data_IF_062369871310
#
_entry.id   IF_062369871310
#
_cell.length_a   1.000
_cell.length_b   1.000
_cell.length_c   1.000
_cell.angle_alpha   90.00
_cell.angle_beta   90.00
_cell.angle_gamma   90.00
#
_symmetry.space_group_name_H-M   'P 1'
#
loop_
_entity.id
_entity.type
_entity.pdbx_description
1 polymer ?
#
# COMPACT_ATOMS: atom_id res chain seq x y z
N UNK A 1 10.50 19.36 15.39
CA UNK A 1 9.83 18.79 16.46
C UNK A 1 8.53 18.57 15.80
N UNK A 2 7.47 17.65 15.54
CA UNK A 2 5.98 17.72 15.03
C UNK A 2 5.17 18.09 15.95
N UNK A 3 3.97 18.69 16.08
CA UNK A 3 2.89 18.73 16.56
C UNK A 3 1.72 19.06 16.07
N UNK A 4 0.80 18.53 16.67
CA UNK A 4 -0.70 18.34 16.28
C UNK A 4 -1.75 19.76 16.77
N UNK A 5 -1.07 20.39 17.80
CA UNK A 5 -1.86 21.01 19.02
C UNK A 5 -2.24 22.31 18.00
N UNK A 6 -1.68 22.78 16.90
CA UNK A 6 -1.65 24.09 16.43
C UNK A 6 -2.29 24.32 14.83
N UNK A 7 -3.00 22.67 14.94
CA UNK A 7 -3.11 22.30 13.13
C UNK A 7 -4.41 22.40 13.55
N UNK A 8 -5.29 22.68 12.23
CA UNK A 8 -6.68 22.68 12.14
C UNK A 8 -7.11 21.85 10.85
N UNK A 9 -7.57 20.24 10.92
CA UNK A 9 -8.03 19.20 10.21
C UNK A 9 -8.93 19.98 9.35
N UNK A 10 -8.68 20.25 7.82
CA UNK A 10 -9.66 20.11 7.15
C UNK A 10 -10.01 19.02 6.61
N UNK A 11 -11.47 18.60 6.01
CA UNK A 11 -11.80 17.06 4.96
C UNK A 11 -11.78 18.19 3.48
N UNK A 12 -11.61 19.05 3.39
CA UNK A 12 -12.00 19.54 2.17
C UNK A 12 -11.08 20.74 1.54
N UNK A 13 -11.29 21.23 0.70
CA UNK A 13 -10.35 22.72 0.21
C UNK A 13 -11.26 23.91 0.51
N UNK A 14 -12.05 24.20 1.36
CA UNK A 14 -12.65 25.40 1.56
C UNK A 14 -12.18 25.81 3.02
N UNK A 15 -11.46 26.92 2.69
CA UNK A 15 -10.60 27.48 4.49
C UNK A 15 -11.75 27.77 5.21
N UNK A 16 -12.85 27.70 5.20
CA UNK A 16 -13.84 28.01 6.15
C UNK A 16 -14.24 26.35 6.84
N UNK A 17 -14.46 26.16 7.64
CA UNK A 17 -14.88 25.00 8.89
C UNK A 17 -16.23 24.84 8.75
N UNK A 18 -16.64 24.08 8.40
CA UNK A 18 -17.86 22.78 8.62
C UNK A 18 -18.28 22.67 9.95
N UNK A 19 -19.67 22.36 10.06
CA UNK A 19 -19.95 21.91 11.07
C UNK A 19 -19.18 20.71 11.81
N UNK A 20 -19.28 19.53 10.52
CA UNK A 20 -18.78 18.66 11.03
C UNK A 20 -16.69 18.42 11.43
N UNK A 21 -16.03 19.41 10.59
CA UNK A 21 -14.39 19.86 10.69
C UNK A 21 -14.53 20.35 12.24
N UNK A 22 -15.27 21.21 13.03
CA UNK A 22 -15.36 21.98 14.04
C UNK A 22 -15.43 20.46 15.15
N UNK A 23 -16.24 19.62 14.70
CA UNK A 23 -16.73 18.88 15.48
C UNK A 23 -15.87 17.46 15.55
N UNK A 24 -14.83 17.43 14.82
CA UNK A 24 -13.66 16.62 14.77
C UNK A 24 -12.37 17.57 15.07
N UNK A 25 -12.27 18.71 14.95
CA UNK A 25 -10.89 18.69 15.55
C UNK A 25 -11.12 19.59 17.32
N UNK A 26 -12.70 19.33 17.54
CA UNK A 26 -12.72 19.40 19.27
C UNK A 26 -12.42 18.31 19.61
N UNK A 27 -12.69 16.84 19.29
CA UNK A 27 -13.07 15.58 19.74
C UNK A 27 -11.47 15.16 19.35
N UNK A 28 -10.52 15.53 18.55
CA UNK A 28 -9.40 14.90 17.83
C UNK A 28 -8.03 14.29 19.08
N UNK A 29 -7.71 13.51 19.14
CA UNK A 29 -6.34 13.46 20.16
C UNK A 29 -5.34 14.16 19.69
N UNK A 30 -4.66 15.35 20.11
CA UNK A 30 -3.50 16.55 20.04
C UNK A 30 -2.50 15.56 20.75
N UNK A 31 -1.32 16.08 20.10
CA UNK A 31 0.11 15.80 20.49
C UNK A 31 0.73 16.04 20.51
N UNK A 32 1.29 17.50 21.54
CA UNK A 32 2.52 17.86 21.71
C UNK A 32 4.00 17.90 21.33
N UNK A 33 4.60 17.96 20.54
CA UNK A 33 6.01 18.17 20.07
C UNK A 33 6.70 17.42 21.49
N UNK A 34 7.62 16.50 21.61
CA UNK A 34 8.78 16.17 22.09
C UNK A 34 9.76 16.55 22.03
N UNK A 35 10.42 17.04 22.60
CA UNK A 35 12.23 17.41 22.71
C UNK A 35 12.77 16.04 22.46
N UNK A 36 13.52 15.88 21.74
CA UNK A 36 14.14 14.68 21.63
C UNK A 36 13.54 13.65 20.97
N UNK A 37 11.92 13.53 20.64
CA UNK A 37 11.55 12.33 20.49
C UNK A 37 12.32 11.12 19.30
N UNK A 38 13.13 11.79 18.98
CA UNK A 38 14.05 10.90 17.71
C UNK A 38 15.23 11.29 17.69
N UNK A 39 16.11 11.99 18.86
CA UNK A 39 17.32 12.25 19.05
C UNK A 39 18.33 11.12 18.37
N UNK A 40 19.56 11.89 17.89
CA UNK A 40 20.99 11.13 17.37
C UNK A 40 21.28 9.68 18.26
N UNK A 41 21.02 8.56 17.92
CA UNK A 41 21.19 7.47 18.89
C UNK A 41 23.23 6.72 18.43
N UNK A 42 23.73 6.56 19.50
CA UNK A 42 25.01 6.34 19.31
C UNK A 42 25.46 4.64 19.31
N UNK A 43 24.29 4.18 19.75
CA UNK A 43 23.61 2.50 19.96
C UNK A 43 23.27 2.17 18.42
N UNK A 44 23.85 2.32 17.87
CA UNK A 44 23.15 2.45 16.54
C UNK A 44 21.29 1.95 15.86
N UNK A 45 20.79 1.58 14.81
CA UNK A 45 19.82 1.56 14.24
C UNK A 45 18.62 0.82 15.40
N UNK A 46 17.75 1.41 15.82
CA UNK A 46 16.87 0.43 16.99
C UNK A 46 15.66 0.25 16.27
N UNK A 47 15.56 -1.25 16.34
CA UNK A 47 14.29 -1.84 15.30
C UNK A 47 14.19 -1.18 14.06
N UNK A 48 14.73 -2.11 13.08
CA UNK A 48 14.57 -1.87 11.97
C UNK A 48 13.54 -2.64 11.33
N UNK A 49 12.17 -2.75 11.19
CA UNK A 49 10.92 -3.51 11.68
C UNK A 49 10.99 -4.83 10.67
N UNK A 50 11.29 -6.37 11.31
CA UNK A 50 11.46 -7.37 10.38
C UNK A 50 9.85 -7.82 10.03
N UNK A 51 10.01 -7.26 8.12
CA UNK A 51 8.62 -8.00 7.73
C UNK A 51 9.08 -9.55 7.35
N UNK A 52 8.68 -10.32 8.39
CA UNK A 52 9.29 -11.78 8.60
C UNK A 52 7.74 -12.69 8.42
N UNK A 53 6.86 -12.45 7.76
CA UNK A 53 5.55 -13.08 6.97
C UNK A 53 5.03 -13.81 8.37
N UNK A 54 5.25 -13.42 9.35
CA UNK A 54 4.77 -13.82 10.96
C UNK A 54 3.38 -13.51 10.87
N UNK A 55 2.32 -14.07 9.69
CA UNK A 55 0.52 -13.26 9.32
C UNK A 55 -0.26 -14.06 10.37
N UNK A 56 -1.19 -13.66 10.92
CA UNK A 56 -1.99 -13.52 12.14
C UNK A 56 -3.22 -13.33 11.91
N UNK A 57 -3.48 -12.14 10.53
CA UNK A 57 -4.71 -11.63 10.23
C UNK A 57 -4.75 -11.92 8.44
N UNK A 58 -5.81 -11.41 7.71
CA UNK A 58 -5.79 -11.64 6.50
C UNK A 58 -4.83 -10.74 6.17
N UNK A 59 -3.78 -10.43 4.69
CA UNK A 59 -3.15 -9.71 4.77
C UNK A 59 -2.71 -9.58 2.85
N UNK A 60 -3.55 -8.43 2.35
CA UNK A 60 -3.27 -8.30 1.21
C UNK A 60 -2.36 -7.33 0.22
N UNK A 61 -1.03 -7.67 -0.01
CA UNK A 61 0.07 -6.85 -0.57
C UNK A 61 -0.95 -6.31 -2.12
N UNK A 62 -0.27 -5.27 -2.45
CA UNK A 62 0.10 -4.58 -3.66
C UNK A 62 1.64 -4.35 -4.12
N UNK A 63 2.28 -4.17 -5.36
CA UNK A 63 3.49 -4.18 -5.24
C UNK A 63 3.80 -4.03 -6.79
N UNK A 64 4.52 -2.62 -7.03
CA UNK A 64 4.87 -2.20 -8.53
C UNK A 64 6.04 -2.91 -9.63
N UNK A 65 5.51 -3.38 -10.18
CA UNK A 65 6.45 -4.81 -11.07
C UNK A 65 8.27 -3.51 -11.41
N UNK A 66 8.12 -2.23 -11.28
CA UNK A 66 9.20 -1.84 -11.85
C UNK A 66 10.04 -0.76 -10.91
N UNK A 67 9.05 -1.03 -9.09
CA UNK A 67 9.78 -0.67 -8.15
C UNK A 67 11.73 -0.74 -8.43
N UNK A 68 12.12 -0.28 -8.32
CA UNK A 68 13.92 -0.22 -7.74
C UNK A 68 14.15 0.35 -6.09
N UNK A 69 13.72 0.94 -5.41
CA UNK A 69 13.32 1.21 -3.96
C UNK A 69 13.41 0.02 -3.23
N UNK A 70 12.10 -0.36 -3.42
CA UNK A 70 12.09 -1.84 -2.58
C UNK A 70 11.56 -3.04 -4.13
N UNK A 71 12.80 -3.46 -4.62
CA UNK A 71 12.90 -4.73 -5.76
C UNK A 71 11.46 -5.70 -5.59
N UNK A 72 10.81 -5.95 -6.40
CA UNK A 72 9.81 -6.90 -6.71
C UNK A 72 10.20 -8.48 -6.11
N UNK A 73 11.45 -9.06 -6.06
CA UNK A 73 12.37 -9.63 -5.20
C UNK A 73 11.55 -9.67 -3.71
N UNK A 74 11.41 -8.79 -3.54
CA UNK A 74 11.09 -8.57 -1.87
C UNK A 74 9.41 -9.60 -1.83
N UNK A 75 8.76 -9.35 -2.45
CA UNK A 75 7.56 -9.82 -2.42
C UNK A 75 7.71 -11.32 -2.69
N UNK A 76 8.96 -11.62 -3.54
CA UNK A 76 9.06 -13.53 -3.62
C UNK A 76 9.61 -14.07 -2.13
N UNK A 77 10.44 -13.24 -1.79
CA UNK A 77 11.58 -13.35 -0.57
C UNK A 77 10.18 -13.32 0.71
N UNK A 78 9.23 -12.79 0.97
CA UNK A 78 8.55 -12.46 1.87
C UNK A 78 7.08 -13.99 1.59
N UNK A 79 6.81 -14.13 0.30
CA UNK A 79 5.90 -15.46 0.21
C UNK A 79 6.77 -16.54 0.51
N UNK A 80 7.92 -16.42 0.25
CA UNK A 80 9.27 -18.02 0.82
C UNK A 80 8.92 -18.13 2.44
N UNK A 81 8.77 -17.16 2.73
CA UNK A 81 8.33 -16.81 4.23
C UNK A 81 7.54 -17.21 4.76
N UNK A 82 6.51 -16.71 4.41
CA UNK A 82 4.98 -16.56 4.68
C UNK A 82 4.67 -18.86 4.41
N UNK A 83 5.52 -19.29 3.37
CA UNK A 83 5.13 -21.25 2.92
C UNK A 83 5.79 -21.57 4.05
N UNK A 84 7.29 -21.18 4.58
CA UNK A 84 7.99 -22.00 5.43
C UNK A 84 7.40 -21.79 7.12
N UNK A 85 6.62 -20.87 7.07
CA UNK A 85 5.83 -20.71 8.70
C UNK A 85 4.78 -20.76 8.18
N UNK A 86 4.14 -21.62 7.73
CA UNK A 86 2.80 -22.08 7.30
C UNK A 86 1.90 -20.75 7.47
N UNK A 87 1.89 -19.84 7.05
CA UNK A 87 1.01 -18.40 7.36
C UNK A 87 0.38 -17.95 6.14
N UNK A 88 0.72 -18.56 4.58
CA UNK A 88 0.62 -18.51 3.45
C UNK A 88 -1.24 -18.23 3.11
N UNK A 89 -1.63 -19.39 3.88
CA UNK A 89 -2.99 -19.17 3.78
C UNK A 89 -3.50 -18.01 4.19
N UNK A 90 -3.01 -16.95 5.19
CA UNK A 90 -3.61 -15.69 5.25
C UNK A 90 -2.86 -14.51 4.20
N UNK A 91 -2.07 -15.08 3.26
CA UNK A 91 -1.38 -14.29 2.44
C UNK A 91 -1.82 -14.34 0.93
N UNK A 92 -2.07 -12.57 0.76
CA UNK A 92 -2.51 -12.64 -0.80
C UNK A 92 -1.83 -11.69 -1.40
N UNK A 93 -1.48 -11.97 -2.31
CA UNK A 93 0.25 -10.57 -3.08
C UNK A 93 -0.34 -10.41 -4.59
N UNK A 94 -0.67 -9.18 -4.88
CA UNK A 94 -0.78 -8.44 -6.43
C UNK A 94 0.47 -7.96 -7.12
N UNK A 95 0.59 -8.13 -8.46
CA UNK A 95 1.30 -7.40 -8.77
C UNK A 95 0.81 -6.52 -9.52
N UNK A 96 1.20 -5.28 -9.60
CA UNK A 96 0.74 -3.85 -10.80
C UNK A 96 1.74 -3.41 -11.63
N UNK A 97 1.25 -3.11 -12.60
CA UNK A 97 2.03 -2.30 -13.27
C UNK A 97 2.33 -1.19 -13.14
N UNK A 98 3.93 -0.71 -12.98
CA UNK A 98 3.97 0.19 -12.49
C UNK A 98 5.94 0.36 -12.43
N UNK A 99 5.98 1.74 -12.52
CA UNK A 99 7.33 1.61 -13.00
C UNK A 99 8.05 2.68 -11.37
N UNK A 100 7.25 2.55 -10.73
CA UNK A 100 8.51 3.74 -9.66
C UNK A 100 7.48 2.69 -8.50
N UNK A 101 7.87 3.54 -7.34
CA UNK A 101 7.60 3.31 -5.72
C UNK A 101 6.58 3.33 -4.90
N UNK A 102 5.32 2.29 -4.70
CA UNK A 102 3.87 2.77 -4.38
C UNK A 102 3.16 4.00 -5.42
N UNK A 103 3.40 3.42 -7.00
CA UNK A 103 2.94 5.12 -7.70
C UNK A 103 1.31 3.73 -8.30
N UNK A 104 0.29 3.51 -7.14
CA UNK A 104 -1.02 2.76 -7.49
C UNK A 104 -1.86 4.16 -7.85
N UNK A 105 -2.41 3.79 -8.60
CA UNK A 105 -3.68 4.73 -8.60
C UNK A 105 -4.73 4.02 -7.21
N UNK A 106 -5.57 5.61 -7.00
CA UNK A 106 -6.41 5.31 -5.59
C UNK A 106 -7.50 4.07 -5.67
N UNK A 107 -7.86 3.84 -7.05
CA UNK A 107 -8.21 2.51 -7.81
C UNK A 107 -8.10 1.05 -7.61
N UNK A 108 -6.63 1.04 -7.60
CA UNK A 108 -5.96 -0.21 -7.42
C UNK A 108 -6.04 0.21 -5.86
N UNK A 109 -5.58 0.83 -4.88
CA UNK A 109 -5.94 0.92 -3.77
C UNK A 109 -7.02 0.53 -3.35
N UNK A 110 -8.36 1.56 -3.43
CA UNK A 110 -9.30 0.92 -3.03
C UNK A 110 -9.58 -0.68 -2.94
N UNK A 111 -9.95 -1.10 -4.55
CA UNK A 111 -10.15 -2.46 -4.74
C UNK A 111 -9.14 -3.44 -3.56
N UNK A 112 -7.91 -3.01 -3.54
CA UNK A 112 -7.06 -3.66 -2.69
C UNK A 112 -7.76 -3.47 -1.12
N UNK A 113 -7.77 -3.05 -0.80
CA UNK A 113 -8.53 -2.66 0.46
C UNK A 113 -9.86 -3.54 0.75
N UNK A 114 -10.85 -2.97 -0.22
CA UNK A 114 -11.89 -3.00 -0.51
C UNK A 114 -12.25 -5.29 -0.19
N UNK A 115 -11.05 -5.79 -0.93
CA UNK A 115 -10.69 -7.31 -0.94
C UNK A 115 -10.37 -7.80 -0.12
N UNK A 116 -9.65 -6.80 0.56
CA UNK A 116 -8.71 -7.26 2.30
C UNK A 116 -9.57 -7.47 3.55
N UNK A 117 -11.08 -6.25 3.38
CA UNK A 117 -11.94 -6.11 4.00
C UNK A 117 -13.04 -7.47 3.93
N UNK A 118 -13.77 -7.79 2.91
CA UNK A 118 -14.17 -8.99 2.44
C UNK A 118 -13.66 -10.40 3.18
N UNK A 119 -12.42 -10.30 3.00
CA UNK A 119 -11.86 -11.53 3.33
C UNK A 119 -11.56 -11.68 4.81
N UNK A 120 -11.44 -10.05 5.35
CA UNK A 120 -11.37 -10.43 7.14
C UNK A 120 -12.62 -10.13 7.73
N UNK A 121 -14.13 -9.51 6.85
CA UNK A 121 -15.56 -9.86 7.45
C UNK A 121 -16.29 -11.32 6.83
N UNK A 122 -15.97 -11.36 5.88
CA UNK A 122 -16.62 -12.36 5.20
C UNK A 122 -16.39 -13.36 5.02
N UNK A 123 -14.49 -13.45 5.39
CA UNK A 123 -13.87 -14.76 4.73
C UNK A 123 -13.43 -15.30 3.59
N UNK A 124 -13.97 -14.51 2.76
CA UNK A 124 -13.68 -15.05 0.92
C UNK A 124 -12.69 -14.29 0.75
N UNK A 125 -11.57 -15.44 0.69
CA UNK A 125 -10.23 -15.06 0.30
C UNK A 125 -9.83 -14.75 -1.52
N UNK A 126 -9.31 -13.35 -1.58
CA UNK A 126 -9.34 -12.60 -2.84
C UNK A 126 -8.47 -13.46 -3.70
N UNK A 127 -8.39 -13.10 -4.68
CA UNK A 127 -7.28 -13.73 -5.92
C UNK A 127 -6.07 -12.68 -5.96
N UNK A 128 -5.22 -13.68 -6.04
CA UNK A 128 -3.67 -12.88 -6.26
C UNK A 128 -3.20 -13.34 -7.13
N UNK A 129 -1.89 -12.94 -7.57
CA UNK A 129 -0.79 -13.75 -8.37
C UNK A 129 0.55 -14.88 -7.61
N UNK A 130 0.75 -15.59 -8.73
CA UNK A 130 1.63 -16.22 -8.18
C UNK A 130 3.33 -15.80 -8.53
N UNK A 131 3.14 -14.82 -7.30
CA UNK A 131 4.91 -14.42 -7.58
C UNK A 131 5.90 -15.57 -7.05
N UNK A 132 5.99 -16.80 -7.64
CA UNK A 132 7.20 -17.48 -7.28
C UNK A 132 7.28 -18.31 -8.30
N UNK A 133 6.52 -18.78 -9.57
CA UNK A 133 7.14 -19.75 -10.58
C UNK A 133 7.73 -18.67 -11.62
N UNK A 134 8.70 -18.97 -11.82
CA UNK A 134 9.23 -18.44 -12.83
C UNK A 134 9.01 -18.12 -14.55
N UNK A 135 7.94 -19.11 -15.06
CA UNK A 135 7.15 -18.81 -16.36
C UNK A 135 6.31 -18.28 -16.25
N UNK A 136 5.22 -17.82 -14.79
CA UNK A 136 4.28 -17.11 -14.30
C UNK A 136 4.64 -15.70 -14.51
N UNK A 137 5.71 -15.46 -13.49
CA UNK A 137 6.65 -14.22 -13.40
C UNK A 137 7.11 -13.55 -14.74
N UNK A 138 7.34 -14.52 -15.74
CA UNK A 138 8.18 -13.95 -16.96
C UNK A 138 6.65 -13.75 -18.47
N UNK A 139 6.19 -14.36 -17.72
CA UNK A 139 5.06 -13.97 -18.83
C UNK A 139 4.78 -11.98 -18.66
N UNK A 140 5.04 -12.13 -20.41
CA UNK A 140 4.73 -10.47 -20.82
C UNK A 140 3.36 -9.96 -20.37
N UNK A 141 2.21 -10.48 -19.86
CA UNK A 141 0.75 -9.77 -19.31
C UNK A 141 0.95 -10.23 -17.54
N UNK A 142 2.13 -10.94 -17.29
CA UNK A 142 2.09 -10.51 -15.38
C UNK A 142 1.83 -8.84 -14.85
N UNK A 143 1.39 -9.04 -14.42
CA UNK A 143 0.57 -8.00 -13.55
C UNK A 143 -0.20 -7.01 -14.08
N UNK A 144 -0.85 -7.72 -15.53
CA UNK A 144 -2.16 -6.99 -15.96
C UNK A 144 -3.48 -7.59 -14.97
N UNK A 145 -3.49 -8.16 -14.45
CA UNK A 145 -4.77 -8.75 -14.22
C UNK A 145 -5.66 -7.85 -12.58
N UNK A 146 -4.48 -7.03 -11.76
CA UNK A 146 -5.17 -6.12 -11.03
C UNK A 146 -4.37 -4.53 -11.28
N UNK A 147 -3.70 -4.12 -12.51
CA UNK A 147 -3.57 -3.31 -13.09
C UNK A 147 -4.71 -2.63 -13.48
N UNK A 148 -5.43 -1.46 -12.74
CA UNK A 148 -6.02 -0.40 -13.33
C UNK A 148 -5.87 1.22 -13.46
N UNK A 149 -5.78 1.37 -14.44
CA UNK A 149 -5.58 2.71 -15.16
C UNK A 149 -6.72 3.94 -15.44
N UNK A 150 -7.87 3.57 -14.58
CA UNK A 150 -8.91 4.26 -14.74
C UNK A 150 -8.11 5.65 -13.72
N UNK A 151 -8.52 6.83 -14.06
CA UNK A 151 -8.55 7.64 -13.70
C UNK A 151 -9.37 8.05 -12.21
N UNK A 152 -8.79 8.10 -10.78
CA UNK A 152 -9.69 8.88 -10.15
C UNK A 152 -10.07 10.09 -9.20
N UNK A 153 -10.67 10.61 -8.20
CA UNK A 153 -10.08 11.90 -7.63
C UNK A 153 -8.99 11.48 -6.98
N UNK A 154 -8.09 12.60 -6.78
CA UNK A 154 -6.71 12.55 -6.07
C UNK A 154 -5.90 11.65 -6.57
N UNK A 155 -5.77 11.08 -7.73
CA UNK A 155 -4.68 10.57 -8.49
C UNK A 155 -3.59 12.05 -9.31
N UNK A 156 -2.43 11.58 -9.00
CA UNK A 156 -1.65 12.86 -9.45
C UNK A 156 -1.17 12.76 -10.74
N UNK A 157 -1.67 13.90 -11.35
CA UNK A 157 -1.12 14.17 -13.09
C UNK A 157 0.43 13.33 -13.19
N UNK A 158 1.10 13.18 -12.51
CA UNK A 158 2.44 12.27 -12.83
C UNK A 158 2.14 10.89 -12.89
N UNK A 159 1.54 10.67 -12.26
CA UNK A 159 1.21 9.00 -11.84
C UNK A 159 0.46 8.93 -13.38
N UNK A 160 -1.12 9.61 -13.56
CA UNK A 160 -1.59 9.34 -15.00
C UNK A 160 -0.95 9.19 -16.02
N UNK A 161 0.26 10.75 -16.18
CA UNK A 161 1.02 10.87 -17.29
C UNK A 161 2.15 9.19 -17.89
N UNK A 162 2.49 9.19 -16.54
CA UNK A 162 3.25 7.80 -16.25
C UNK A 162 2.92 6.36 -17.09
N UNK A 163 1.58 6.07 -16.18
CA UNK A 163 0.92 5.36 -16.66
C UNK A 163 0.61 4.81 -18.57
N UNK A 164 -0.02 6.30 -18.89
CA UNK A 164 0.19 6.55 -20.10
C UNK A 164 0.81 5.92 -20.93
N UNK A 165 2.34 6.00 -20.97
CA UNK A 165 3.29 5.93 -21.65
C UNK A 165 3.70 4.18 -21.40
N UNK A 166 3.12 3.07 -20.28
CA UNK A 166 3.58 1.71 -20.00
C UNK A 166 2.89 1.16 -21.56
N UNK A 167 3.17 0.20 -21.28
CA UNK A 167 2.19 -1.20 -22.47
C UNK A 167 1.19 -1.40 -21.81
N UNK A 168 -0.10 -1.28 -22.31
CA UNK A 168 -1.46 -1.09 -21.78
C UNK A 168 -1.61 -2.66 -21.31
N UNK A 169 -2.36 -3.09 -20.24
CA UNK A 169 -2.89 -4.34 -20.23
C UNK A 169 -4.40 -4.70 -20.87
N UNK A 170 -4.72 -5.25 -21.61
CA UNK A 170 -5.11 -6.08 -22.64
C UNK A 170 -6.48 -6.39 -21.57
N UNK A 171 -7.72 -6.11 -21.68
CA UNK A 171 -8.78 -6.82 -20.97
C UNK A 171 -8.83 -8.28 -21.33
N UNK A 172 -9.37 -8.80 -20.51
CA UNK A 172 -9.31 -10.82 -20.62
C UNK A 172 -10.85 -10.66 -20.82
#
# INVERSE_FOLDING_TARGET
MVTTKDITFQLDADPALSAEEVAYNASIFRVPSVIDANRLRRDGLRWIPKTNAQIKVPVVTIHTLGDLYVPFKMEQIYKRRADALGTSNLLVQRAIRGIAHCDFTIAEQASAFDAMIKWEQQGVKPEGDDVLTPSVVADPQYGCKFTNNTPSEGDSSNLLAVRASLPQCTPR
#
